data_IF_785575984259
#
_entry.id   IF_785575984259
#
_cell.length_a   1.000
_cell.length_b   1.000
_cell.length_c   1.000
_cell.angle_alpha   90.00
_cell.angle_beta   90.00
_cell.angle_gamma   90.00
#
_symmetry.space_group_name_H-M   'P 1'
#
loop_
_entity.id
_entity.type
_entity.pdbx_description
1 polymer ?
#
# COMPACT_ATOMS: atom_id res chain seq x y z
N UNK A 1 1.90 -5.78 11.75
CA UNK A 1 2.52 -4.97 10.92
C UNK A 1 3.96 -5.01 10.37
N UNK A 2 4.54 -5.64 11.35
CA UNK A 2 6.26 -5.72 11.14
C UNK A 2 6.27 -6.75 10.04
N UNK A 3 5.59 -7.92 10.04
CA UNK A 3 5.99 -8.46 9.03
C UNK A 3 5.57 -7.88 7.06
N UNK A 4 4.81 -6.91 7.29
CA UNK A 4 5.00 -6.19 6.05
C UNK A 4 5.68 -4.92 6.02
N UNK A 5 6.58 -4.83 6.70
CA UNK A 5 7.61 -4.05 6.43
C UNK A 5 7.44 -2.54 6.17
N UNK A 6 6.02 -1.74 6.91
CA UNK A 6 5.94 -0.74 6.15
C UNK A 6 6.88 0.72 6.72
N UNK A 7 7.06 1.30 6.43
CA UNK A 7 7.51 2.29 6.77
C UNK A 7 6.51 3.48 7.64
N UNK A 8 5.40 3.47 7.24
CA UNK A 8 4.18 4.58 7.45
C UNK A 8 3.42 3.61 8.11
N UNK A 9 2.39 3.76 9.33
CA UNK A 9 0.87 2.73 9.78
C UNK A 9 -0.12 4.02 9.86
N UNK A 10 -1.12 4.14 8.96
CA UNK A 10 -1.93 5.17 9.38
C UNK A 10 -2.96 4.53 10.14
N UNK A 11 -3.67 5.15 11.11
CA UNK A 11 -5.26 4.11 11.87
C UNK A 11 -6.19 5.06 11.41
N UNK A 12 -7.69 4.38 11.82
CA UNK A 12 -8.75 5.48 11.52
C UNK A 12 -9.10 5.43 10.40
N UNK A 13 -8.82 4.97 9.04
CA UNK A 13 -9.03 4.76 7.86
C UNK A 13 -10.13 3.36 7.94
N UNK A 14 -11.00 2.78 6.49
CA UNK A 14 -11.80 1.85 6.35
C UNK A 14 -10.62 0.80 6.17
N UNK A 15 -10.84 -0.20 6.05
CA UNK A 15 -9.96 -1.51 5.46
C UNK A 15 -9.56 -1.25 4.02
N UNK A 16 -8.62 -1.05 3.47
CA UNK A 16 -8.06 -1.07 2.53
C UNK A 16 -8.38 0.16 1.62
N UNK A 17 -8.53 0.94 2.66
CA UNK A 17 -9.01 2.56 2.13
C UNK A 17 -7.68 3.25 1.64
N UNK A 18 -6.41 2.84 1.24
CA UNK A 18 -5.09 3.42 0.84
C UNK A 18 -4.92 2.68 -0.50
N UNK A 19 -5.98 2.30 -1.33
CA UNK A 19 -6.20 1.90 -2.80
C UNK A 19 -6.73 2.71 -3.60
N UNK A 20 -7.53 4.07 -2.67
CA UNK A 20 -8.02 4.96 -3.22
C UNK A 20 -7.30 6.71 -3.35
N UNK A 21 -6.00 6.27 -2.30
CA UNK A 21 -5.19 7.39 -2.26
C UNK A 21 -4.37 7.86 -3.25
N UNK A 22 -4.32 9.12 -3.71
CA UNK A 22 -3.36 9.65 -4.73
C UNK A 22 -2.51 10.46 -4.65
N UNK A 23 -3.25 11.19 -3.28
CA UNK A 23 -1.62 11.81 -2.32
C UNK A 23 -1.88 11.86 -0.99
N UNK A 24 -1.07 11.29 -0.26
CA UNK A 24 -1.31 11.64 1.52
C UNK A 24 -0.37 13.29 1.82
N UNK A 25 -0.97 13.90 2.71
CA UNK A 25 0.30 15.05 3.34
C UNK A 25 -0.08 15.08 4.71
N UNK A 26 1.19 14.32 5.40
CA UNK A 26 1.52 14.81 6.27
C UNK A 26 2.51 15.62 7.29
N UNK A 27 2.26 16.58 7.74
CA UNK A 27 3.03 18.06 8.35
C UNK A 27 3.07 18.99 6.70
N UNK A 28 4.30 19.05 6.74
CA UNK A 28 4.94 19.50 5.63
C UNK A 28 5.04 18.70 4.06
N UNK A 29 5.15 17.05 4.89
CA UNK A 29 5.39 16.20 3.64
C UNK A 29 4.27 16.03 2.95
N UNK A 30 4.94 16.05 1.34
CA UNK A 30 3.90 15.48 0.56
C UNK A 30 4.36 14.02 -0.17
N UNK A 31 3.32 13.09 -0.09
CA UNK A 31 3.17 12.02 -0.50
C UNK A 31 2.51 11.73 -1.90
N UNK A 32 3.04 10.95 -3.07
CA UNK A 32 2.72 10.66 -4.49
C UNK A 32 2.46 9.36 -4.26
N UNK A 33 1.18 8.54 -4.53
CA UNK A 33 0.97 7.28 -4.87
C UNK A 33 1.40 6.90 -5.97
N UNK A 34 2.63 5.66 -6.23
CA UNK A 34 3.12 5.42 -7.70
C UNK A 34 2.45 3.95 -7.61
N UNK A 35 2.32 3.04 -7.04
CA UNK A 35 1.61 1.94 -7.22
C UNK A 35 1.38 1.64 -5.39
N UNK A 36 0.54 -0.20 -6.03
CA UNK A 36 0.02 -0.71 -4.79
C UNK A 36 0.97 -1.87 -4.67
N UNK A 37 1.13 -2.22 -3.27
CA UNK A 37 2.13 -2.90 -2.95
C UNK A 37 1.97 -4.26 -2.60
N UNK A 38 2.54 -5.15 -3.75
CA UNK A 38 2.67 -7.13 -3.99
C UNK A 38 3.33 -7.37 -2.80
N UNK A 39 2.84 -8.27 -2.31
CA UNK A 39 3.19 -9.38 -1.09
C UNK A 39 3.78 -10.50 -1.81
N UNK A 40 5.00 -10.39 -1.00
CA UNK A 40 6.20 -11.94 -1.51
C UNK A 40 6.22 -12.81 -0.48
N UNK A 41 6.97 -13.55 -0.60
CA UNK A 41 7.29 -14.88 0.38
C UNK A 41 7.92 -14.51 1.69
N UNK A 42 8.23 -13.33 1.51
CA UNK A 42 8.80 -12.70 3.08
C UNK A 42 7.84 -12.03 4.09
N UNK A 43 6.99 -11.79 3.56
CA UNK A 43 5.49 -11.85 4.61
C UNK A 43 5.45 -12.85 5.48
N UNK A 44 5.99 -14.24 5.00
CA UNK A 44 4.79 -15.44 6.17
C UNK A 44 6.31 -15.45 6.74
N UNK A 45 7.74 -14.80 6.97
CA UNK A 45 8.64 -15.25 8.15
C UNK A 45 8.09 -14.39 9.37
N UNK A 46 8.49 -15.24 10.44
CA UNK A 46 8.29 -14.25 11.20
C UNK A 46 9.81 -13.45 11.75
N UNK A 47 9.46 -12.39 12.20
CA UNK A 47 10.25 -11.37 12.36
C UNK A 47 11.35 -11.68 13.32
N UNK A 48 10.94 -12.29 14.17
CA UNK A 48 11.62 -12.89 15.41
C UNK A 48 12.47 -13.84 15.68
N UNK A 49 11.81 -14.91 15.02
CA UNK A 49 12.14 -16.28 14.69
C UNK A 49 13.21 -16.31 13.43
N UNK A 50 12.45 -16.01 12.58
CA UNK A 50 13.40 -16.09 11.19
C UNK A 50 12.73 -17.10 10.60
N UNK A 51 11.95 -17.85 11.16
CA UNK A 51 11.08 -19.36 10.29
C UNK A 51 10.36 -18.39 9.66
N UNK A 52 9.67 -19.78 8.68
CA UNK A 52 8.87 -19.82 7.61
C UNK A 52 7.56 -19.97 8.17
N UNK A 53 6.36 -19.51 8.32
CA UNK A 53 5.43 -20.18 8.55
C UNK A 53 4.66 -21.19 7.81
N UNK A 54 4.63 -22.32 8.50
CA UNK A 54 4.12 -23.77 7.65
C UNK A 54 3.18 -23.94 6.84
N UNK A 55 2.19 -23.22 6.76
CA UNK A 55 0.98 -23.13 5.92
C UNK A 55 1.12 -21.35 5.00
N UNK A 56 2.25 -20.62 4.83
CA UNK A 56 2.75 -19.90 4.35
C UNK A 56 1.84 -18.57 4.46
N UNK A 57 1.22 -18.25 5.45
CA UNK A 57 0.25 -17.24 6.26
C UNK A 57 1.56 -16.01 6.16
N UNK A 58 1.43 -14.78 5.79
CA UNK A 58 -0.80 -13.96 5.96
C UNK A 58 -0.84 -14.65 4.02
N UNK A 59 -0.20 -14.90 3.25
CA UNK A 59 0.26 -14.94 1.63
C UNK A 59 -0.70 -15.82 1.64
N UNK A 60 -1.46 -17.23 1.89
CA UNK A 60 -2.08 -17.45 1.29
C UNK A 60 -3.89 -17.14 1.67
N UNK A 61 -4.12 -16.58 3.04
CA UNK A 61 -5.17 -15.42 3.44
C UNK A 61 -5.69 -14.86 2.67
N UNK A 62 -4.25 -13.67 2.24
CA UNK A 62 -4.20 -12.72 1.41
C UNK A 62 -4.70 -12.95 -0.29
N UNK A 63 -4.39 -13.85 -0.87
CA UNK A 63 -4.67 -14.27 -1.93
C UNK A 63 -5.96 -14.30 -2.30
N UNK A 64 -6.71 -15.10 -1.22
CA UNK A 64 -8.02 -15.35 -1.33
C UNK A 64 -9.09 -14.02 -1.57
N UNK A 65 -8.58 -12.44 -1.12
CA UNK A 65 -9.59 -11.70 -1.31
C UNK A 65 -9.02 -10.14 -1.81
N UNK A 66 -7.33 -10.36 -1.81
CA UNK A 66 -6.62 -9.47 -2.22
C UNK A 66 -5.48 -9.85 -3.97
N UNK A 67 -5.94 -10.77 -4.34
CA UNK A 67 -5.81 -11.00 -5.61
C UNK A 67 -6.28 -10.31 -6.88
N UNK A 68 -5.27 -9.52 -7.93
CA UNK A 68 -6.40 -8.74 -8.98
C UNK A 68 -6.58 -10.38 -9.79
N UNK A 69 -8.12 -10.12 -9.95
CA UNK A 69 -9.16 -10.68 -10.98
C UNK A 69 -8.57 -11.27 -12.01
N UNK A 70 -7.92 -9.74 -13.26
CA UNK A 70 -7.72 -10.00 -14.54
C UNK A 70 -6.20 -9.11 -13.98
N UNK A 71 -5.00 -10.03 -14.45
CA UNK A 71 -4.15 -8.87 -14.84
C UNK A 71 -4.23 -7.89 -16.47
N UNK A 72 -3.74 -6.86 -16.08
CA UNK A 72 -3.44 -5.68 -16.39
C UNK A 72 -2.21 -5.90 -17.38
N UNK A 73 -2.50 -5.47 -18.98
CA UNK A 73 -0.98 -5.72 -19.79
C UNK A 73 0.26 -5.56 -19.35
N UNK A 74 0.28 -4.76 -18.05
CA UNK A 74 1.62 -4.91 -17.22
C UNK A 74 1.61 -5.98 -16.21
N UNK A 75 0.67 -6.84 -15.97
CA UNK A 75 0.77 -7.77 -15.05
C UNK A 75 1.05 -9.45 -15.26
N UNK A 76 1.55 -9.63 -16.48
CA UNK A 76 2.03 -10.90 -16.79
C UNK A 76 3.51 -11.39 -15.90
N UNK A 77 4.06 -10.53 -15.29
CA UNK A 77 5.25 -10.92 -14.04
C UNK A 77 4.47 -10.93 -12.77
N UNK A 78 3.65 -10.61 -12.78
CA UNK A 78 3.25 -10.20 -11.25
C UNK A 78 1.58 -10.93 -10.62
N UNK A 79 0.96 -11.55 -11.56
CA UNK A 79 -0.56 -11.73 -11.59
C UNK A 79 -1.02 -11.99 -10.50
N UNK A 80 0.10 -12.96 -10.27
CA UNK A 80 -0.86 -13.61 -8.90
C UNK A 80 0.09 -13.55 -7.39
N UNK A 81 0.38 -12.23 -6.96
CA UNK A 81 0.64 -11.51 -5.88
C UNK A 81 -0.09 -11.26 -5.35
N UNK A 82 -1.10 -11.13 -4.18
CA UNK A 82 -1.89 -10.42 -3.87
C UNK A 82 -1.53 -8.94 -3.26
N UNK A 83 -2.37 -7.99 -3.45
CA UNK A 83 -1.91 -6.60 -2.81
C UNK A 83 -2.15 -5.72 -1.67
N UNK A 84 -1.34 -5.56 -1.12
CA UNK A 84 -1.53 -5.09 0.54
C UNK A 84 -0.83 -3.77 0.90
N UNK A 85 -1.54 -2.53 1.29
CA UNK A 85 -0.40 -1.83 1.23
C UNK A 85 -0.46 -0.87 0.02
N UNK A 86 0.71 0.66 0.15
CA UNK A 86 0.61 1.24 -1.10
C UNK A 86 2.50 1.72 -1.25
N UNK A 87 2.95 1.68 -2.16
CA UNK A 87 3.78 2.69 -2.39
C UNK A 87 3.81 3.99 -3.03
N UNK A 88 4.53 4.91 -2.25
CA UNK A 88 4.51 6.54 -2.53
C UNK A 88 5.78 7.09 -2.47
N UNK A 89 5.67 7.74 -3.63
CA UNK A 89 7.13 8.62 -3.79
C UNK A 89 6.88 9.74 -2.85
N UNK A 90 8.02 10.08 -2.46
CA UNK A 90 7.80 11.98 -1.77
C UNK A 90 8.20 12.98 -2.47
N UNK A 91 7.29 13.71 -3.09
CA UNK A 91 7.19 14.90 -3.56
C UNK A 91 7.57 16.33 -2.93
N UNK A 92 7.40 16.39 -1.80
CA UNK A 92 7.96 17.21 -0.87
C UNK A 92 8.89 16.70 0.43
N UNK A 93 9.69 16.78 1.10
CA UNK A 93 10.16 16.67 1.99
C UNK A 93 10.23 17.31 3.33
N UNK A 94 10.52 16.63 4.69
CA UNK A 94 9.99 17.35 5.63
C UNK A 94 10.38 16.14 6.93
N UNK A 95 10.06 16.33 8.05
CA UNK A 95 10.14 15.64 9.15
C UNK A 95 8.74 14.67 9.73
N UNK A 96 8.70 13.59 9.84
CA UNK A 96 7.17 12.89 9.64
C UNK A 96 7.22 12.16 11.62
N UNK A 97 6.65 12.50 12.13
CA UNK A 97 6.33 12.27 13.70
C UNK A 97 4.98 10.96 13.92
N UNK A 98 5.34 10.36 14.68
CA UNK A 98 3.81 9.79 15.41
C UNK A 98 3.10 11.10 16.15
N UNK A 99 1.76 10.52 15.69
CA UNK A 99 0.76 11.13 15.95
C UNK A 99 0.31 12.53 14.81
N UNK A 100 1.16 12.66 14.02
CA UNK A 100 0.82 13.87 13.11
C UNK A 100 -0.71 13.30 12.26
N UNK A 101 -1.23 14.35 12.29
CA UNK A 101 -2.69 14.46 11.17
C UNK A 101 -2.28 13.87 9.62
N UNK A 102 -2.50 13.04 9.09
CA UNK A 102 -2.85 12.64 7.93
C UNK A 102 -4.13 13.12 7.21
N UNK A 103 -3.49 14.02 6.01
CA UNK A 103 -4.33 14.52 5.21
C UNK A 103 -4.37 13.38 3.40
N UNK A 104 -5.68 13.36 3.35
CA UNK A 104 -5.65 12.31 1.92
C UNK A 104 -6.57 13.24 0.96
N UNK A 105 -5.52 13.03 -0.38
CA UNK A 105 -6.28 13.32 -1.52
C UNK A 105 -6.89 11.96 -2.48
N UNK A 106 -7.92 12.24 -3.32
CA UNK A 106 -8.08 10.72 -3.27
C UNK A 106 -8.02 10.49 -4.71
N UNK A 107 -8.11 9.70 -5.81
CA UNK A 107 -8.20 9.65 -7.25
C UNK A 107 -9.63 10.15 -7.71
N UNK A 108 -9.87 10.95 -8.52
CA UNK A 108 -11.08 11.03 -9.47
C UNK A 108 -11.24 10.43 -10.10
N UNK A 109 -12.81 9.21 -10.54
CA UNK A 109 -12.44 8.89 -11.83
C UNK A 109 -13.05 9.22 -13.09
N UNK A 110 -13.04 10.62 -12.87
CA UNK A 110 -13.90 11.78 -13.59
C UNK A 110 -13.44 12.69 -13.98
N UNK A 111 -12.18 13.46 -14.14
CA UNK A 111 -11.70 14.97 -13.63
C UNK A 111 -12.24 15.56 -15.13
N UNK A 112 -12.86 16.15 -15.02
CA UNK A 112 -13.39 17.17 -16.28
C UNK A 112 -12.44 18.76 -15.74
N UNK A 113 -11.52 18.48 -16.66
CA UNK A 113 -10.68 19.73 -16.29
C UNK A 113 -10.26 20.75 -17.57
N UNK A 114 -10.39 22.04 -17.51
CA UNK A 114 -10.18 22.50 -18.46
C UNK A 114 -9.79 23.94 -17.98
N UNK A 115 -8.51 24.07 -18.89
CA UNK A 115 -7.18 25.21 -18.52
C UNK A 115 -7.56 26.46 -19.49
N UNK A 116 -8.01 27.37 -18.65
CA UNK A 116 -8.06 28.64 -19.43
C UNK A 116 -6.97 29.56 -18.79
#
# INVERSE_FOLDING_TARGET
>A
MSQFRANIVVRGSAPSDEDDWAYVKIGRVVFRKVKPCQRCLLTTVDPVKGERHPKMEPLTTLRTFRSLKEPAKLAKAWATSPLFGINMAIDVTGPVAVGDKVLVARTSKNPALTVF
#
